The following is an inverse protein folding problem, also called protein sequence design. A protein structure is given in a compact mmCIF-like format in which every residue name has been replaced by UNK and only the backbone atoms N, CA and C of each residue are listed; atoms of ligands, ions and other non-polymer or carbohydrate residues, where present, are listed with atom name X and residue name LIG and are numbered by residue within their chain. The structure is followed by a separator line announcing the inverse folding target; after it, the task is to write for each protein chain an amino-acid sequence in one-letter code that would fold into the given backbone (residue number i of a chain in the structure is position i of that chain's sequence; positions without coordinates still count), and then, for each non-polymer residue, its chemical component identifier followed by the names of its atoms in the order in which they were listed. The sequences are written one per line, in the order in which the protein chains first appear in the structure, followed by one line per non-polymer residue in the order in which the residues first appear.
data_IF_672931073380
#
_entry.id   IF_672931073380
#
_cell.length_a   1.000
_cell.length_b   1.000
_cell.length_c   1.000
_cell.angle_alpha   90.00
_cell.angle_beta   90.00
_cell.angle_gamma   90.00
#
_symmetry.space_group_name_H-M   'P 1'
#
loop_
_entity.id
_entity.type
_entity.pdbx_description
1 polymer ?
#
# COMPACT_ATOMS: atom_id res chain seq x y z
N UNK A 1 -26.22 -1.21 -3.36
CA UNK A 1 -24.89 -1.50 -3.14
C UNK A 1 -23.84 -0.83 -3.79
N UNK A 2 -23.16 -0.43 -2.66
CA UNK A 2 -21.98 0.56 -3.80
C UNK A 2 -20.77 -0.08 -4.07
N UNK A 3 -20.82 0.16 -5.11
CA UNK A 3 -19.95 -0.36 -6.32
C UNK A 3 -18.85 0.58 -6.32
N UNK A 4 -17.44 0.75 -5.25
CA UNK A 4 -16.60 2.12 -5.19
C UNK A 4 -15.59 1.99 -5.94
N UNK A 5 -15.42 1.84 -6.90
CA UNK A 5 -14.23 1.92 -7.87
C UNK A 5 -12.84 2.79 -7.41
N UNK A 6 -12.89 2.96 -5.86
CA UNK A 6 -11.88 3.68 -5.27
C UNK A 6 -10.80 3.12 -4.22
N UNK A 7 -10.96 1.80 -4.29
CA UNK A 7 -10.03 1.17 -4.07
C UNK A 7 -8.83 1.19 -4.20
N UNK A 8 -7.95 1.95 -4.73
CA UNK A 8 -6.97 2.50 -5.53
C UNK A 8 -6.41 3.53 -4.49
N UNK A 9 -5.52 3.78 -3.34
CA UNK A 9 -4.92 4.51 -3.18
C UNK A 9 -3.40 5.14 -3.75
N UNK A 10 -3.13 6.26 -3.92
CA UNK A 10 -1.87 6.59 -4.18
C UNK A 10 -0.57 6.37 -3.45
N UNK A 11 0.61 6.04 -3.91
CA UNK A 11 1.52 5.96 -2.63
C UNK A 11 1.54 6.96 -1.31
N UNK A 12 0.98 8.51 -1.52
CA UNK A 12 0.72 9.82 -0.64
C UNK A 12 -0.20 9.53 0.27
N UNK A 13 -1.38 9.10 -0.43
CA UNK A 13 -2.37 8.50 0.45
C UNK A 13 -1.92 7.21 1.75
N UNK A 14 -1.29 6.48 1.02
CA UNK A 14 -0.64 4.95 1.64
C UNK A 14 -0.24 5.29 3.04
N UNK A 15 0.99 6.33 2.60
CA UNK A 15 2.00 7.52 3.80
C UNK A 15 0.91 7.50 4.74
N UNK A 16 -0.07 8.28 4.24
CA UNK A 16 -1.01 9.01 5.58
C UNK A 16 -1.58 8.33 6.25
N UNK A 17 -2.02 6.87 5.77
CA UNK A 17 -3.07 6.18 6.26
C UNK A 17 -2.48 5.27 7.50
N UNK A 18 -0.69 4.92 6.84
CA UNK A 18 0.01 4.20 7.80
C UNK A 18 0.79 5.19 8.78
N UNK A 19 0.77 6.15 8.56
CA UNK A 19 1.75 7.22 9.45
C UNK A 19 3.08 7.85 8.65
N UNK A 20 3.08 6.87 8.01
CA UNK A 20 4.77 6.42 7.63
C UNK A 20 4.93 7.49 5.94
N UNK A 21 6.56 8.24 6.26
CA UNK A 21 6.91 8.54 4.69
C UNK A 21 7.01 7.60 3.67
N UNK A 22 7.02 8.17 2.10
CA UNK A 22 7.28 7.66 1.14
C UNK A 22 9.04 7.03 0.87
N UNK A 23 9.86 7.63 1.89
CA UNK A 23 11.12 6.62 1.70
C UNK A 23 10.64 5.70 2.72
N UNK A 24 10.23 5.63 3.74
CA UNK A 24 9.46 4.06 4.48
C UNK A 24 8.64 3.30 3.91
N UNK A 25 8.05 3.46 2.65
CA UNK A 25 7.25 2.85 1.78
C UNK A 25 7.85 2.17 0.75
N UNK A 26 9.07 3.13 0.34
CA UNK A 26 9.85 3.05 -0.86
C UNK A 26 10.28 1.79 -0.44
N UNK A 27 11.11 1.94 0.85
CA UNK A 27 12.19 0.50 1.81
C UNK A 27 11.91 -0.67 1.61
N UNK A 28 10.02 -0.49 2.56
CA UNK A 28 8.86 -1.55 2.42
C UNK A 28 8.92 -2.44 1.20
N UNK A 29 8.56 -1.65 -0.16
CA UNK A 29 8.46 -2.04 -1.33
C UNK A 29 10.10 -3.16 -1.85
N UNK A 30 11.26 -2.76 -1.52
CA UNK A 30 12.21 -3.41 -1.60
C UNK A 30 12.52 -4.69 -0.72
N UNK A 31 12.16 -3.96 0.56
CA UNK A 31 12.96 -4.85 1.59
C UNK A 31 11.58 -6.02 2.81
N UNK A 32 10.95 -5.39 2.04
CA UNK A 32 9.77 -5.84 3.66
C UNK A 32 9.45 -6.78 3.00
N UNK A 33 9.40 -8.19 3.81
CA UNK A 33 8.81 -9.48 3.76
C UNK A 33 7.35 -9.51 3.37
N UNK A 34 6.43 -8.26 3.36
CA UNK A 34 4.81 -8.51 2.31
C UNK A 34 5.17 -7.57 1.13
N UNK A 35 6.10 -7.32 0.39
CA UNK A 35 6.19 -6.49 -0.41
C UNK A 35 5.02 -6.86 -1.67
N UNK A 36 5.11 -8.46 -1.14
CA UNK A 36 4.10 -8.82 -2.61
C UNK A 36 2.14 -8.59 -2.49
N UNK A 37 2.51 -7.93 -1.08
CA UNK A 37 0.70 -7.90 -0.68
C UNK A 37 0.99 -5.92 -1.18
N UNK A 38 1.83 -5.11 -0.46
CA UNK A 38 2.11 -4.19 -0.98
C UNK A 38 2.42 -3.78 -2.32
N UNK A 39 1.76 -4.65 -3.42
CA UNK A 39 2.71 -4.59 -4.59
C UNK A 39 1.81 -3.40 -5.49
N UNK A 40 2.54 -2.51 -5.90
CA UNK A 40 2.31 -1.48 -6.55
C UNK A 40 1.70 -1.88 -8.19
N UNK A 41 0.25 -1.48 -8.11
CA UNK A 41 -0.59 -1.43 -9.56
C UNK A 41 0.23 -0.20 -10.40
N UNK A 42 0.90 -0.65 -11.25
CA UNK A 42 1.67 0.52 -12.30
C UNK A 42 0.53 0.88 -13.51
N UNK A 43 -0.15 1.96 -13.09
CA UNK A 43 -1.14 2.94 -14.11
C UNK A 43 -0.01 3.23 -15.00
N UNK A 44 0.96 3.76 -14.84
CA UNK A 44 2.41 4.37 -15.65
C UNK A 44 3.43 4.43 -15.53
N UNK A 45 4.42 4.37 -16.15
CA UNK A 45 6.01 4.69 -15.89
C UNK A 45 5.98 5.39 -14.64
N UNK A 46 5.26 6.63 -14.06
CA UNK A 46 5.53 7.45 -12.84
C UNK A 46 4.66 7.33 -12.30
N UNK A 47 3.22 6.76 -12.50
CA UNK A 47 2.36 6.63 -11.19
C UNK A 47 1.97 4.86 -11.11
N UNK A 48 2.47 4.75 -9.92
CA UNK A 48 1.82 3.84 -9.14
C UNK A 48 0.34 4.20 -8.12
N UNK A 49 -0.22 3.30 -8.07
CA UNK A 49 -1.06 2.87 -7.09
C UNK A 49 -1.74 1.64 -6.47
N UNK A 50 -2.07 1.14 -5.10
CA UNK A 50 -2.09 0.58 -4.43
C UNK A 50 -3.89 0.19 -4.02
N UNK A 51 -3.72 -1.13 -3.87
CA UNK A 51 -4.97 -1.35 -3.19
C UNK A 51 -5.00 -1.24 -2.29
N UNK A 52 -6.09 -0.84 -1.30
CA UNK A 52 -6.54 -0.76 -0.42
C UNK A 52 -6.99 -1.66 0.29
N UNK A 53 -7.33 -2.71 -0.15
CA UNK A 53 -7.50 -4.23 0.26
C UNK A 53 -5.51 -4.77 0.62
N UNK A 54 -5.51 -4.53 -0.36
CA UNK A 54 -3.86 -4.70 -0.07
C UNK A 54 -2.94 -4.19 1.41
N UNK A 55 -3.32 -2.90 1.51
CA UNK A 55 -2.54 -2.38 1.96
C UNK A 55 -3.29 -2.38 3.69
N UNK A 56 -4.40 -2.49 3.72
CA UNK A 56 -5.37 -2.97 4.70
C UNK A 56 -4.44 -4.49 5.54
N UNK A 57 -4.72 -5.26 4.49
CA UNK A 57 -4.25 -6.55 4.89
C UNK A 57 -2.42 -7.13 5.56
N UNK A 58 -1.92 -5.86 4.35
CA UNK A 58 -0.25 -5.66 4.87
C UNK A 58 -0.36 -4.75 6.59
N UNK A 59 -0.89 -4.19 6.40
CA UNK A 59 -1.38 -3.68 8.09
C UNK A 59 -1.96 -4.70 9.22
N UNK A 60 -2.82 -4.92 8.53
CA UNK A 60 -3.17 -6.72 9.51
C UNK A 60 -2.39 -7.47 9.61
N UNK A 61 -1.27 -8.21 8.61
CA UNK A 61 0.02 -8.83 8.79
C UNK A 61 1.11 -8.30 9.39
N UNK A 62 1.36 -7.08 9.25
CA UNK A 62 1.84 -6.11 10.10
C UNK A 62 2.04 -6.19 11.36
N UNK A 63 0.54 -5.91 11.98
CA UNK A 63 -0.17 -6.11 13.36
C UNK A 63 -0.36 -7.15 14.07
N UNK A 64 -0.25 -8.28 13.28
CA UNK A 64 -0.79 -9.99 13.50
C UNK A 64 0.28 -10.36 14.01
N UNK A 65 1.97 -9.97 14.12
CA UNK A 65 2.72 -10.65 14.50
C UNK A 65 3.44 -9.74 15.94
N UNK A 66 2.26 -9.12 16.81
CA UNK A 66 2.35 -8.74 18.02
C UNK A 66 1.33 -9.37 18.99
#
# INVERSE_FOLDING_TARGET
MTEQPDDLLTPDEVCQKLGITQKTLCKWNTEHRHRSILAPVKFSAKVVRYERRNVEAFIQKCRSQY
#
